data_IF_065429943361
#
_entry.id   IF_065429943361
#
_cell.length_a   1.000
_cell.length_b   1.000
_cell.length_c   1.000
_cell.angle_alpha   90.00
_cell.angle_beta   90.00
_cell.angle_gamma   90.00
#
_symmetry.space_group_name_H-M   'P 1'
#
loop_
_entity.id
_entity.type
_entity.pdbx_description
1 polymer ?
#
# COMPACT_ATOMS: atom_id res chain seq x y z
N UNK A 1 21.65 56.75 11.38
CA UNK A 1 21.33 55.80 10.00
C UNK A 1 22.52 54.80 9.68
N UNK A 2 23.75 55.38 9.88
CA UNK A 2 24.85 54.16 9.67
C UNK A 2 24.98 53.13 10.27
N UNK A 3 24.92 52.90 11.93
CA UNK A 3 25.00 52.03 12.84
C UNK A 3 24.48 50.40 11.83
N UNK A 4 23.00 50.80 11.22
CA UNK A 4 22.38 49.71 11.35
C UNK A 4 22.63 49.06 9.78
N UNK A 5 23.53 49.61 8.50
CA UNK A 5 24.13 49.02 7.22
C UNK A 5 25.19 47.87 7.90
N UNK A 6 25.95 48.28 8.78
CA UNK A 6 26.73 47.56 8.88
C UNK A 6 26.79 45.90 9.62
N UNK A 7 25.48 45.93 10.30
CA UNK A 7 24.78 44.76 10.53
C UNK A 7 24.08 44.21 9.42
N UNK A 8 23.28 44.53 9.01
CA UNK A 8 22.41 44.04 8.31
C UNK A 8 23.05 43.44 6.47
N UNK A 9 24.31 44.13 6.44
CA UNK A 9 24.74 43.90 4.80
C UNK A 9 25.70 42.35 5.16
N UNK A 10 26.33 42.13 6.32
CA UNK A 10 26.94 40.89 6.63
C UNK A 10 26.04 39.82 7.15
N UNK A 11 24.81 40.02 7.85
CA UNK A 11 23.36 39.10 8.07
C UNK A 11 23.00 38.86 6.63
N UNK A 12 22.92 39.66 6.07
CA UNK A 12 22.39 39.29 4.46
C UNK A 12 23.38 38.32 3.45
N UNK A 13 24.37 38.76 3.69
CA UNK A 13 25.40 38.53 2.69
C UNK A 13 25.80 36.72 3.77
N UNK A 14 26.03 36.36 4.86
CA UNK A 14 26.15 35.63 5.70
C UNK A 14 24.92 34.62 5.36
N UNK A 15 23.78 35.31 4.80
CA UNK A 15 22.12 34.69 4.77
C UNK A 15 22.53 33.88 3.20
N UNK A 16 22.45 34.34 2.52
CA UNK A 16 22.85 34.52 0.82
C UNK A 16 23.88 33.38 0.99
N UNK A 17 24.75 33.17 1.22
CA UNK A 17 25.97 32.07 1.34
C UNK A 17 26.06 31.35 1.72
N UNK A 18 25.02 30.87 2.75
CA UNK A 18 24.66 29.64 3.41
C UNK A 18 23.75 29.01 2.87
N UNK A 19 22.44 30.04 2.22
CA UNK A 19 21.46 29.28 0.87
C UNK A 19 21.99 28.65 -0.21
N UNK A 20 23.12 29.35 -0.49
CA UNK A 20 23.74 29.06 -1.78
C UNK A 20 24.61 27.48 -1.28
N UNK A 21 24.96 27.58 -0.32
CA UNK A 21 26.15 26.20 0.16
C UNK A 21 24.86 24.92 0.43
N UNK A 22 23.91 25.35 0.92
CA UNK A 22 23.29 24.06 1.26
C UNK A 22 21.92 23.70 -0.44
N UNK A 23 21.66 24.85 -1.24
CA UNK A 23 21.03 24.59 -2.16
C UNK A 23 21.66 23.76 -2.83
N UNK A 24 23.55 24.07 -2.97
CA UNK A 24 24.34 23.31 -3.99
C UNK A 24 24.50 21.78 -3.27
N UNK A 25 24.39 21.90 -1.55
CA UNK A 25 24.52 20.16 -0.96
C UNK A 25 23.20 19.96 -0.21
N UNK A 26 22.20 19.66 -1.04
CA UNK A 26 20.47 19.99 -0.07
C UNK A 26 20.96 18.36 0.68
N UNK A 27 21.77 17.04 0.52
CA UNK A 27 21.98 16.01 1.35
C UNK A 27 22.46 16.33 2.25
N UNK A 28 22.89 17.88 3.04
CA UNK A 28 23.52 18.25 4.36
C UNK A 28 22.23 19.05 5.17
N UNK A 29 20.90 18.78 4.45
CA UNK A 29 20.13 19.65 5.16
C UNK A 29 18.65 17.93 5.30
N UNK A 30 18.70 17.61 3.98
CA UNK A 30 17.95 16.17 3.46
C UNK A 30 18.99 15.00 3.73
N UNK A 31 18.58 14.00 4.80
CA UNK A 31 19.18 12.36 3.79
C UNK A 31 18.05 12.17 2.87
N UNK A 32 18.29 11.58 1.71
CA UNK A 32 17.11 11.40 0.99
C UNK A 32 17.00 10.41 1.46
N UNK A 33 15.25 10.54 1.41
CA UNK A 33 14.44 9.16 1.58
C UNK A 33 14.59 8.15 0.70
N UNK A 34 15.99 6.64 1.08
CA UNK A 34 15.85 5.73 0.14
C UNK A 34 14.87 4.78 0.36
N UNK A 35 14.31 4.78 -0.95
CA UNK A 35 13.18 3.62 -0.46
C UNK A 35 13.90 2.26 -0.62
N UNK A 36 13.47 1.58 -0.19
CA UNK A 36 14.36 -0.21 0.89
C UNK A 36 14.20 -1.34 -0.40
N UNK A 37 14.22 -0.38 -2.37
CA UNK A 37 14.77 -1.17 -3.46
C UNK A 37 14.79 0.33 -4.40
N UNK A 38 15.15 -0.23 -5.45
CA UNK A 38 15.40 0.70 -6.83
C UNK A 38 14.41 -0.20 -7.88
N UNK A 39 13.58 1.21 -8.40
CA UNK A 39 12.61 0.98 -9.44
C UNK A 39 13.09 1.66 -10.53
N UNK A 40 13.65 0.55 -11.30
CA UNK A 40 14.15 1.11 -12.88
C UNK A 40 13.03 0.82 -13.88
N UNK A 41 12.20 -0.56 -13.63
CA UNK A 41 11.22 -0.57 -14.68
C UNK A 41 9.97 -0.61 -13.81
N UNK A 42 9.07 -0.26 -14.08
CA UNK A 42 7.96 -0.27 -13.90
C UNK A 42 6.62 -0.78 -14.84
N UNK A 43 5.86 -1.87 -14.57
CA UNK A 43 4.34 -2.49 -15.01
C UNK A 43 3.66 -1.88 -14.77
N UNK A 44 3.40 -0.90 -16.09
CA UNK A 44 1.97 -0.01 -16.02
C UNK A 44 0.71 -1.22 -16.21
N UNK A 45 -0.46 -1.35 -15.44
CA UNK A 45 -1.37 -2.30 -15.52
C UNK A 45 -1.06 -3.33 -15.44
N UNK A 46 0.38 -3.96 -15.18
CA UNK A 46 0.89 -5.51 -14.84
C UNK A 46 1.47 -5.71 -16.12
N UNK A 47 1.44 -4.91 -16.90
CA UNK A 47 2.25 -4.99 -18.52
C UNK A 47 1.69 -4.93 -19.76
N UNK A 48 0.64 -3.79 -19.38
CA UNK A 48 -0.56 -3.38 -20.31
C UNK A 48 -0.21 -3.03 -22.32
N UNK A 49 1.16 -2.69 -22.13
CA UNK A 49 1.84 -2.89 -23.68
C UNK A 49 1.99 -3.59 -24.35
N UNK A 50 2.16 -4.95 -23.75
CA UNK A 50 2.55 -6.68 -24.58
C UNK A 50 1.88 -7.32 -24.30
N UNK A 51 0.58 -7.38 -23.45
CA UNK A 51 -0.34 -8.45 -23.00
C UNK A 51 -1.86 -7.28 -22.35
N UNK A 52 -2.85 -8.38 -22.52
CA UNK A 52 -3.90 -8.00 -21.70
C UNK A 52 -4.04 -6.96 -20.47
N UNK A 53 -4.02 -6.26 -20.37
CA UNK A 53 -4.02 -5.66 -19.02
C UNK A 53 -4.32 -5.97 -17.98
N UNK A 54 -4.12 -6.03 -16.59
CA UNK A 54 -4.69 -6.93 -15.61
C UNK A 54 -4.87 -7.99 -15.09
N UNK A 55 -3.95 -8.73 -16.45
CA UNK A 55 -4.20 -10.28 -16.40
C UNK A 55 -2.84 -11.21 -15.94
N UNK A 56 -2.81 -12.38 -15.53
CA UNK A 56 -1.99 -12.79 -14.95
C UNK A 56 -0.98 -12.95 -15.80
N UNK A 57 -1.31 -13.03 -17.18
CA UNK A 57 -0.19 -13.84 -18.09
C UNK A 57 0.58 -12.07 -18.40
N UNK A 58 -0.47 -11.07 -18.16
CA UNK A 58 0.31 -9.73 -18.58
C UNK A 58 1.61 -9.68 -17.76
N UNK A 59 0.80 -10.25 -15.87
CA UNK A 59 1.72 -9.71 -14.79
C UNK A 59 3.40 -10.42 -15.26
N UNK A 60 2.77 -12.15 -15.45
CA UNK A 60 4.00 -12.60 -15.77
C UNK A 60 5.27 -12.24 -16.56
N UNK A 61 4.56 -11.93 -17.17
CA UNK A 61 5.01 -11.69 -18.95
C UNK A 61 6.41 -10.20 -18.52
N UNK A 62 5.68 -9.17 -17.51
CA UNK A 62 6.29 -8.02 -16.69
C UNK A 62 7.80 -9.00 -15.88
N UNK A 63 6.76 -9.77 -15.65
CA UNK A 63 7.93 -11.01 -14.22
C UNK A 63 9.16 -10.81 -14.88
N UNK A 64 8.81 -11.78 -16.30
CA UNK A 64 10.16 -12.41 -16.62
C UNK A 64 10.72 -11.28 -17.83
N UNK A 65 10.68 -10.17 -17.97
CA UNK A 65 11.30 -8.89 -18.64
C UNK A 65 11.94 -7.96 -16.76
N UNK A 66 11.68 -9.04 -16.02
CA UNK A 66 12.62 -7.97 -14.49
C UNK A 66 12.20 -6.62 -14.60
N UNK A 67 10.52 -6.64 -14.68
CA UNK A 67 9.84 -5.44 -13.51
C UNK A 67 10.38 -5.36 -11.93
N UNK A 68 11.00 -4.03 -11.89
CA UNK A 68 10.84 -3.87 -10.36
C UNK A 68 9.78 -3.68 -9.38
N UNK A 69 8.79 -3.41 -10.40
CA UNK A 69 7.30 -2.61 -9.45
C UNK A 69 6.52 -3.15 -10.39
N UNK A 70 5.15 -3.53 -10.57
CA UNK A 70 3.92 -3.97 -10.76
C UNK A 70 2.86 -2.49 -10.33
N UNK A 71 2.53 -1.93 -11.22
CA UNK A 71 1.45 -0.88 -11.03
C UNK A 71 -0.01 -1.72 -11.04
N UNK A 72 -1.31 -1.50 -10.15
CA UNK A 72 -2.22 -1.77 -10.68
C UNK A 72 -3.27 -0.61 -10.22
N UNK A 73 -4.79 -0.49 -10.84
CA UNK A 73 -5.86 0.32 -10.40
C UNK A 73 -6.64 -0.84 -9.28
N UNK A 74 -6.98 -0.42 -8.10
CA UNK A 74 -8.05 -0.75 -7.75
C UNK A 74 -9.46 -0.72 -7.45
N UNK A 75 -10.49 -1.72 -7.61
CA UNK A 75 -11.62 -1.72 -8.14
C UNK A 75 -12.50 -2.88 -6.81
N UNK A 76 -13.60 -2.13 -6.61
CA UNK A 76 -14.35 -3.04 -5.49
C UNK A 76 -15.14 -3.66 -6.13
N UNK A 77 -15.77 -4.91 -5.90
CA UNK A 77 -16.84 -5.95 -6.52
C UNK A 77 -17.81 -5.52 -5.05
N UNK A 78 -19.35 -6.26 -5.68
CA UNK A 78 -20.17 -6.51 -4.91
C UNK A 78 -20.12 -6.97 -3.81
N UNK A 79 -19.34 -8.47 -3.83
CA UNK A 79 -19.39 -9.23 -2.82
C UNK A 79 -17.67 -8.48 -2.14
N UNK A 80 -17.15 -7.43 -2.46
CA UNK A 80 -16.50 -6.93 -1.55
C UNK A 80 -14.86 -7.52 -1.96
N UNK A 81 -14.88 -8.46 -3.16
CA UNK A 81 -13.60 -8.81 -3.39
C UNK A 81 -12.37 -7.24 -4.08
N UNK A 82 -11.65 -7.24 -4.01
CA UNK A 82 -10.78 -6.29 -4.36
C UNK A 82 -9.85 -6.41 -5.89
N UNK A 83 -10.47 -5.99 -6.79
CA UNK A 83 -9.73 -6.46 -8.37
C UNK A 83 -8.98 -5.57 -8.88
N UNK A 84 -7.76 -5.83 -9.38
CA UNK A 84 -7.28 -5.08 -10.13
C UNK A 84 -7.98 -4.35 -11.84
N UNK A 85 -8.44 -3.32 -12.00
CA UNK A 85 -9.15 -3.31 -12.91
C UNK A 85 -8.69 -1.12 -13.14
N UNK A 86 -8.75 -0.63 -14.12
CA UNK A 86 -8.23 0.78 -14.29
C UNK A 86 -9.80 1.25 -14.28
N UNK A 87 -10.77 0.45 -15.03
CA UNK A 87 -12.21 1.03 -15.58
C UNK A 87 -13.22 0.67 -14.69
N UNK A 88 -13.98 1.50 -14.08
CA UNK A 88 -15.17 1.28 -13.25
C UNK A 88 -16.47 0.21 -13.64
N UNK A 89 -16.14 0.82 -15.06
CA UNK A 89 -17.01 0.43 -16.13
C UNK A 89 -17.09 -0.65 -17.21
N UNK A 90 -17.54 -1.89 -17.55
CA UNK A 90 -16.56 -3.12 -18.12
C UNK A 90 -16.98 -2.81 -19.77
N UNK A 91 -17.21 -1.77 -20.16
CA UNK A 91 -17.65 -1.51 -21.63
C UNK A 91 -16.79 -1.53 -22.45
N UNK A 92 -15.51 -0.59 -22.05
CA UNK A 92 -14.22 -1.04 -22.80
C UNK A 92 -13.55 -2.62 -22.78
N UNK A 93 -13.41 -2.99 -21.53
CA UNK A 93 -12.62 -3.97 -20.79
C UNK A 93 -13.18 -5.36 -21.84
N UNK A 94 -14.62 -5.76 -21.54
CA UNK A 94 -15.34 -6.78 -22.56
C UNK A 94 -16.10 -6.97 -23.08
N UNK A 95 -16.90 -5.50 -23.40
CA UNK A 95 -18.03 -5.12 -23.90
C UNK A 95 -19.47 -4.93 -23.12
N UNK A 96 -19.45 -5.32 -21.84
CA UNK A 96 -20.66 -5.43 -20.51
C UNK A 96 -20.73 -3.62 -20.44
N UNK A 97 -21.89 -3.02 -20.18
CA UNK A 97 -22.08 -2.02 -19.76
C UNK A 97 -22.33 -2.46 -18.41
N UNK A 98 -21.51 -2.48 -17.50
CA UNK A 98 -22.37 -2.52 -16.44
C UNK A 98 -20.55 -1.93 -15.37
N UNK A 99 -20.81 -1.82 -14.17
CA UNK A 99 -19.82 -1.20 -13.25
C UNK A 99 -19.41 -2.28 -12.38
N UNK A 100 -18.31 -2.23 -12.11
CA UNK A 100 -17.70 -3.82 -10.97
C UNK A 100 -18.67 -3.51 -10.02
N UNK A 101 -18.34 -2.41 -9.05
CA UNK A 101 -19.36 -2.57 -7.83
C UNK A 101 -20.17 -3.10 -8.10
N UNK A 102 -21.10 -3.34 -8.95
CA UNK A 102 -22.71 -4.07 -9.44
C UNK A 102 -22.80 -5.52 -9.22
N UNK A 103 -21.52 -6.32 -9.54
CA UNK A 103 -21.59 -7.79 -9.63
C UNK A 103 -20.35 -8.57 -8.88
N UNK A 104 -20.46 -9.71 -8.22
CA UNK A 104 -20.01 -10.08 -7.58
C UNK A 104 -18.80 -10.89 -8.50
N UNK A 105 -17.60 -10.89 -8.21
CA UNK A 105 -16.11 -11.49 -8.45
C UNK A 105 -16.42 -12.51 -9.17
N UNK A 106 -16.87 -13.44 -8.98
CA UNK A 106 -16.98 -14.81 -10.04
C UNK A 106 -18.42 -14.55 -11.14
N UNK A 107 -18.70 -13.63 -11.07
CA UNK A 107 -19.59 -13.16 -12.34
C UNK A 107 -19.07 -11.88 -13.13
N UNK A 108 -17.45 -11.47 -13.07
CA UNK A 108 -17.15 -10.95 -13.95
C UNK A 108 -16.28 -11.53 -15.01
N UNK A 109 -16.92 -10.74 -16.27
CA UNK A 109 -16.65 -11.12 -17.83
C UNK A 109 -15.25 -10.99 -17.96
N UNK A 110 -14.77 -11.86 -19.44
CA UNK A 110 -13.67 -12.08 -19.97
C UNK A 110 -13.26 -10.61 -20.37
N UNK A 111 -11.98 -10.54 -20.47
CA UNK A 111 -12.00 -9.10 -21.42
C UNK A 111 -12.22 -9.14 -22.81
N UNK A 112 -12.11 -8.75 -23.85
CA UNK A 112 -11.82 -8.64 -25.24
C UNK A 112 -11.19 -9.47 -25.48
N UNK A 113 -10.61 -9.98 -27.06
CA UNK A 113 -9.82 -11.04 -27.36
C UNK A 113 -8.56 -10.39 -27.44
N UNK A 114 -8.61 -8.55 -27.98
CA UNK A 114 -7.92 -7.74 -27.86
C UNK A 114 -8.32 -6.34 -27.10
N UNK A 115 -7.60 -5.57 -26.80
CA UNK A 115 -7.31 -4.39 -26.31
C UNK A 115 -6.62 -3.06 -27.07
N UNK A 116 -6.86 -2.23 -27.14
CA UNK A 116 -6.58 -1.01 -27.59
C UNK A 116 -5.50 -0.34 -26.37
N UNK A 117 -4.42 -0.28 -26.92
CA UNK A 117 -3.08 0.25 -25.53
C UNK A 117 -3.34 1.79 -25.93
N UNK A 118 -3.84 2.31 -24.20
CA UNK A 118 -4.18 3.69 -24.04
C UNK A 118 -3.25 4.60 -24.86
N UNK A 119 -1.49 4.21 -24.24
CA UNK A 119 -0.57 5.11 -24.58
C UNK A 119 0.14 4.71 -26.17
N UNK A 120 -0.43 4.00 -26.54
CA UNK A 120 -0.17 3.84 -28.45
C UNK A 120 -1.50 3.77 -29.21
N UNK A 121 -1.96 4.63 -29.23
CA UNK A 121 -3.79 4.31 -29.87
C UNK A 121 -3.38 3.67 -31.37
N UNK A 122 -4.09 2.98 -32.10
CA UNK A 122 -4.28 2.26 -33.30
C UNK A 122 -3.68 0.70 -32.91
N UNK A 123 -2.67 0.68 -31.94
CA UNK A 123 -2.02 -0.81 -31.28
C UNK A 123 -3.01 -1.46 -30.59
N UNK A 124 -2.78 -2.64 -30.05
CA UNK A 124 -3.58 -3.40 -29.60
C UNK A 124 -2.70 -4.54 -28.80
N UNK A 125 -3.38 -5.10 -27.55
CA UNK A 125 -2.61 -6.38 -26.74
C UNK A 125 -3.32 -7.37 -26.93
N UNK A 126 -2.75 -7.95 -27.04
CA UNK A 126 -3.45 -9.89 -27.29
C UNK A 126 -2.86 -10.65 -25.68
N UNK A 127 -3.87 -11.84 -25.67
CA UNK A 127 -3.89 -12.49 -24.37
C UNK A 127 -4.15 -13.89 -24.24
N UNK A 128 -4.14 -14.78 -24.35
CA UNK A 128 -4.65 -15.85 -24.09
C UNK A 128 -5.34 -16.42 -22.39
N UNK A 129 -4.78 -15.53 -21.41
CA UNK A 129 -5.54 -15.55 -20.48
C UNK A 129 -6.43 -14.05 -20.29
N UNK A 130 -7.76 -14.10 -20.24
CA UNK A 130 -8.86 -12.77 -20.72
C UNK A 130 -9.26 -12.82 -19.47
N UNK A 131 -9.01 -13.35 -18.06
CA UNK A 131 -9.56 -13.10 -16.63
C UNK A 131 -9.18 -11.91 -15.82
N UNK A 132 -10.08 -11.46 -15.63
CA UNK A 132 -9.66 -10.16 -14.63
C UNK A 132 -9.25 -10.72 -13.04
N UNK A 133 -8.48 -10.23 -12.59
CA UNK A 133 -7.81 -11.10 -11.16
C UNK A 133 -7.87 -10.47 -10.17
N UNK A 134 -7.90 -10.61 -8.86
CA UNK A 134 -8.21 -10.09 -7.51
C UNK A 134 -6.69 -10.06 -7.20
N UNK A 135 -6.75 -8.58 -6.15
CA UNK A 135 -5.35 -7.92 -5.81
C UNK A 135 -4.93 -9.17 -4.84
N UNK A 136 -5.53 -9.99 -4.40
CA UNK A 136 -4.91 -10.90 -3.19
C UNK A 136 -4.38 -12.06 -4.15
N UNK A 137 -4.60 -12.70 -5.46
CA UNK A 137 -4.29 -13.55 -6.56
C UNK A 137 -3.04 -12.78 -6.60
N UNK A 138 -2.79 -11.62 -7.04
CA UNK A 138 -2.01 -10.97 -7.18
C UNK A 138 -0.19 -10.73 -5.96
N UNK A 139 -1.14 -10.99 -4.69
CA UNK A 139 -0.27 -10.75 -3.51
C UNK A 139 0.46 -12.10 -2.90
N UNK A 140 -0.65 -13.23 -3.41
CA UNK A 140 -0.26 -14.80 -2.89
C UNK A 140 0.94 -15.29 -4.24
N UNK A 141 0.84 -14.97 -5.25
CA UNK A 141 1.68 -15.41 -6.03
C UNK A 141 2.90 -14.31 -6.22
N UNK A 142 2.80 -13.36 -6.32
CA UNK A 142 4.17 -11.99 -6.21
C UNK A 142 4.29 -11.77 -4.31
N UNK A 143 4.44 -12.22 -3.30
CA UNK A 143 4.85 -11.97 -2.08
C UNK A 143 5.84 -10.84 -2.06
N UNK A 144 7.32 -10.58 -2.86
CA UNK A 144 8.26 -9.82 -2.79
C UNK A 144 8.44 -8.95 -3.34
N UNK A 145 7.39 -9.12 -4.50
CA UNK A 145 7.21 -8.00 -5.67
C UNK A 145 6.85 -6.55 -5.50
N UNK A 146 7.91 -5.21 -5.26
CA UNK A 146 6.85 -4.11 -5.16
C UNK A 146 5.89 -3.90 -5.84
N UNK A 147 5.31 -3.22 -5.09
CA UNK A 147 3.68 -2.74 -5.79
C UNK A 147 3.05 -1.36 -5.98
N UNK A 148 2.93 -0.69 -6.65
CA UNK A 148 2.45 0.42 -6.73
C UNK A 148 0.54 0.26 -6.62
N UNK A 149 0.11 0.99 -5.77
CA UNK A 149 -2.05 0.70 -5.94
C UNK A 149 -2.46 1.63 -5.87
N UNK A 150 -3.10 2.16 -6.98
CA UNK A 150 -3.68 3.23 -7.16
C UNK A 150 -5.18 3.16 -6.36
N UNK A 151 -6.01 4.00 -5.99
CA UNK A 151 -7.09 4.52 -5.26
C UNK A 151 -7.85 5.19 -6.38
N UNK A 152 -8.41 5.10 -7.02
CA UNK A 152 -9.44 6.11 -7.94
C UNK A 152 -10.49 6.84 -7.07
N UNK A 153 -10.92 6.22 -6.58
CA UNK A 153 -12.68 6.65 -6.12
C UNK A 153 -12.70 6.46 -4.56
N UNK A 154 -13.24 7.61 -3.73
CA UNK A 154 -13.46 7.60 -2.41
C UNK A 154 -14.46 6.79 -2.07
N UNK A 155 -13.39 5.39 -1.57
CA UNK A 155 -14.46 4.33 -0.80
C UNK A 155 -13.68 3.75 0.08
N UNK A 156 -14.40 4.63 1.71
CA UNK A 156 -13.60 3.77 2.50
C UNK A 156 -13.49 2.51 2.90
N UNK A 157 -14.29 1.56 2.47
CA UNK A 157 -14.28 0.15 2.64
C UNK A 157 -12.77 -0.19 1.60
N UNK A 158 -12.62 0.24 0.25
CA UNK A 158 -11.77 -0.36 -0.41
C UNK A 158 -10.58 0.07 0.19
N UNK A 159 -10.30 0.88 0.44
CA UNK A 159 -9.05 1.97 1.42
C UNK A 159 -8.69 0.71 2.65
N UNK A 160 -9.98 0.28 3.60
CA UNK A 160 -9.50 0.12 4.39
C UNK A 160 -9.09 -1.35 3.86
N UNK A 161 -9.65 -2.54 3.25
CA UNK A 161 -9.79 -3.37 2.05
C UNK A 161 -8.12 -3.80 1.99
N UNK A 162 -7.65 -2.76 1.17
CA UNK A 162 -6.24 -2.99 0.61
C UNK A 162 -5.21 -2.77 1.95
N UNK A 163 -6.08 -1.95 3.11
CA UNK A 163 -4.69 -1.53 4.25
C UNK A 163 -4.82 -2.63 4.82
N UNK A 164 -5.54 -3.76 4.85
CA UNK A 164 -5.85 -5.07 5.96
C UNK A 164 -5.16 -5.88 4.93
N UNK A 165 -5.23 -6.07 3.75
CA UNK A 165 -4.67 -6.48 3.03
C UNK A 165 -2.86 -6.82 2.69
N UNK A 166 -2.71 -5.71 2.85
CA UNK A 166 -0.89 -5.48 2.93
C UNK A 166 -0.93 -5.62 3.91
N UNK A 167 -0.97 -5.48 4.81
CA UNK A 167 -0.46 -5.72 6.76
C UNK A 167 -0.69 -7.64 6.41
N UNK A 168 -1.58 -8.26 6.10
CA UNK A 168 -2.37 -9.74 6.46
C UNK A 168 -0.88 -10.02 5.73
N UNK A 169 -0.31 -9.14 4.11
CA UNK A 169 0.55 -10.06 3.49
C UNK A 169 2.02 -9.98 3.89
N UNK A 170 2.05 -8.65 5.50
CA UNK A 170 2.89 -8.51 5.41
C UNK A 170 4.08 -7.46 4.52
N UNK A 171 3.57 -6.82 3.69
CA UNK A 171 4.21 -6.55 2.44
C UNK A 171 3.84 -4.50 2.80
N UNK A 172 3.59 -3.78 3.69
CA UNK A 172 3.42 -2.89 3.96
C UNK A 172 4.64 -2.07 3.47
N UNK A 173 5.59 -1.96 3.28
CA UNK A 173 7.78 -1.46 3.29
C UNK A 173 7.38 -1.50 1.53
N UNK A 174 6.33 -2.62 0.85
CA UNK A 174 7.21 -2.46 -0.76
C UNK A 174 5.56 -2.51 -1.19
N UNK A 175 4.80 -2.07 -0.57
CA UNK A 175 3.14 -1.21 -1.48
C UNK A 175 3.32 0.15 -1.55
N UNK A 176 3.50 0.90 -2.60
CA UNK A 176 3.43 2.47 -2.14
C UNK A 176 1.94 2.65 -3.01
N UNK A 177 1.50 3.61 -1.83
CA UNK A 177 0.05 4.17 -2.49
C UNK A 177 -0.10 5.11 -3.24
N UNK A 178 -0.82 5.18 -3.96
CA UNK A 178 -1.12 6.12 -5.14
C UNK A 178 -2.59 6.43 -5.44
N UNK A 179 -2.96 8.25 -5.70
CA UNK A 179 -4.46 8.71 -6.16
C UNK A 179 -3.92 10.02 -6.56
N UNK A 180 -4.45 10.25 -7.68
CA UNK A 180 -4.62 11.57 -7.93
C UNK A 180 -5.38 12.59 -7.18
N UNK A 181 -6.58 11.99 -6.42
CA UNK A 181 -7.18 13.21 -5.10
C UNK A 181 -6.42 13.15 -4.34
N UNK A 182 -5.83 14.49 -4.14
CA UNK A 182 -4.84 14.69 -2.25
C UNK A 182 -6.27 13.90 -0.91
N UNK A 183 -7.49 14.07 -1.34
CA UNK A 183 -8.81 14.01 -0.09
C UNK A 183 -8.61 12.59 0.00
N UNK A 184 -8.31 12.01 -1.21
CA UNK A 184 -8.12 10.48 -1.31
C UNK A 184 -6.88 9.71 -0.74
N UNK A 185 -5.74 10.81 -0.75
CA UNK A 185 -4.43 10.07 -0.36
C UNK A 185 -4.25 10.42 1.17
N UNK A 186 -4.87 11.56 1.85
CA UNK A 186 -4.71 11.50 3.46
C UNK A 186 -5.22 10.46 4.01
N UNK A 187 -6.49 9.75 3.09
CA UNK A 187 -7.25 8.40 3.82
C UNK A 187 -7.13 7.13 3.98
N UNK A 188 -5.98 7.44 2.82
CA UNK A 188 -5.19 6.13 3.00
C UNK A 188 -3.92 6.11 3.43
N UNK A 189 -3.38 7.18 3.79
CA UNK A 189 -2.28 7.70 4.79
C UNK A 189 -3.42 7.64 6.31
N UNK A 190 -4.12 7.83 6.61
CA UNK A 190 -5.03 7.71 7.97
C UNK A 190 -4.87 6.37 8.28
N UNK A 191 -5.58 5.56 6.95
CA UNK A 191 -5.60 4.03 7.48
C UNK A 191 -4.45 3.15 7.53
N UNK A 192 -3.47 3.83 6.97
CA UNK A 192 -1.94 2.94 7.25
C UNK A 192 -1.69 3.61 8.74
N UNK A 193 -1.96 4.97 9.28
CA UNK A 193 -0.90 5.12 10.63
C UNK A 193 -2.35 4.63 11.66
N UNK A 194 -3.59 4.57 11.64
CA UNK A 194 -4.22 4.17 12.79
C UNK A 194 -4.05 2.76 13.17
N UNK A 195 -3.34 1.77 11.97
CA UNK A 195 -3.29 0.44 12.48
C UNK A 195 -1.45 0.21 12.59
N UNK A 196 -0.40 1.27 12.43
CA UNK A 196 0.56 1.12 12.26
C UNK A 196 0.30 1.66 14.47
N UNK A 197 -0.19 2.40 15.01
CA UNK A 197 -0.44 2.85 16.09
C UNK A 197 -0.98 1.19 16.85
N UNK A 198 -2.09 1.10 16.21
CA UNK A 198 -2.49 -0.58 17.40
C UNK A 198 -1.36 -1.52 17.16
N UNK A 199 -0.62 -1.86 16.07
CA UNK A 199 0.39 -2.94 16.00
C UNK A 199 1.46 -2.70 17.31
N UNK A 200 1.86 -1.61 17.11
CA UNK A 200 2.85 -0.81 17.76
C UNK A 200 2.10 -1.10 19.61
N UNK A 201 1.17 -0.51 19.89
CA UNK A 201 0.67 -0.85 21.38
C UNK A 201 0.39 -2.56 21.28
N UNK A 202 0.36 -3.40 20.23
CA UNK A 202 -0.08 -4.45 20.25
C UNK A 202 1.28 -5.09 20.71
N UNK A 203 2.62 -4.85 20.51
CA UNK A 203 3.59 -5.24 20.24
C UNK A 203 4.28 -4.59 21.77
N UNK A 204 4.24 -3.27 21.81
CA UNK A 204 4.30 -3.02 23.59
C UNK A 204 3.66 -3.80 24.91
N UNK A 205 2.54 -4.48 24.62
CA UNK A 205 1.70 -4.96 25.31
C UNK A 205 2.09 -6.74 25.64
N UNK A 206 2.80 -7.55 24.25
CA UNK A 206 3.10 -8.25 24.08
C UNK A 206 4.40 -9.05 24.51
N UNK A 207 4.89 -7.45 24.50
CA UNK A 207 6.43 -7.57 25.34
C UNK A 207 6.09 -6.93 26.88
N UNK A 208 5.47 -6.48 27.06
CA UNK A 208 5.41 -6.13 28.45
C UNK A 208 5.02 -7.73 29.52
N UNK A 209 4.09 -8.48 28.47
CA UNK A 209 3.73 -9.41 28.99
C UNK A 209 5.02 -11.03 28.77
N UNK A 210 5.74 -10.84 27.68
CA UNK A 210 6.95 -11.25 27.69
C UNK A 210 8.10 -11.25 29.08
N UNK A 211 8.18 -9.79 29.19
CA UNK A 211 8.83 -9.29 30.24
C UNK A 211 8.73 -9.24 31.89
N UNK A 212 7.13 -9.96 31.91
CA UNK A 212 6.22 -10.08 32.97
C UNK A 212 7.07 -11.38 33.40
N UNK A 213 6.87 -12.73 32.05
CA UNK A 213 6.89 -13.91 32.50
C UNK A 213 8.88 -14.02 32.33
N UNK A 214 10.13 -13.02 32.62
CA UNK A 214 11.26 -13.30 32.52
C UNK A 214 11.83 -12.63 33.32
N UNK A 215 10.84 -11.95 34.38
CA UNK A 215 11.31 -11.58 36.10
C UNK A 215 11.55 -12.69 36.45
N UNK A 216 13.26 -12.69 37.45
CA UNK A 216 13.29 -13.50 37.96
C UNK A 216 12.23 -14.05 38.98
N UNK A 217 11.72 -15.47 39.09
CA UNK A 217 11.22 -16.10 40.07
C UNK A 217 12.04 -15.55 41.78
N UNK A 218 11.17 -14.38 42.49
CA UNK A 218 11.99 -14.16 43.55
C UNK A 218 10.70 -14.92 44.76
N UNK A 219 10.21 -16.04 44.49
CA UNK A 219 9.02 -16.45 45.06
C UNK A 219 9.33 -18.38 45.47
N UNK A 220 9.92 -19.00 46.01
CA UNK A 220 10.45 -20.46 46.09
C UNK A 220 9.51 -21.32 46.33
N UNK A 221 9.56 -22.53 46.24
CA UNK A 221 8.84 -23.86 46.12
C UNK A 221 7.89 -24.17 47.12
N UNK A 222 6.22 -23.67 46.21
CA UNK A 222 5.59 -24.29 47.59
C UNK A 222 4.80 -24.69 46.33
N UNK A 223 4.39 -26.32 46.53
CA UNK A 223 3.04 -27.23 46.62
C UNK A 223 2.48 -27.10 45.24
N UNK A 224 2.28 -27.87 44.35
CA UNK A 224 1.28 -28.21 43.87
C UNK A 224 -0.13 -28.78 44.38
N UNK A 225 -1.03 -27.78 44.11
CA UNK A 225 -2.34 -28.41 43.97
C UNK A 225 -2.90 -27.96 43.23
N UNK A 226 -3.81 -28.75 41.91
CA UNK A 226 -4.45 -28.69 40.99
C UNK A 226 -5.64 -28.12 41.24
N UNK A 227 -6.09 -27.14 39.93
CA UNK A 227 -7.83 -27.28 40.26
C UNK A 227 -7.61 -26.00 38.38
N UNK A 228 -7.63 -26.47 37.76
CA UNK A 228 -8.49 -25.99 36.50
C UNK A 228 -9.27 -25.68 36.45
N UNK A 229 -9.93 -23.91 36.31
CA UNK A 229 -10.85 -23.06 35.93
C UNK A 229 -10.37 -21.95 34.78
N UNK A 230 -10.83 -21.27 33.53
CA UNK A 230 -10.85 -21.04 32.68
C UNK A 230 -11.12 -19.84 33.11
N UNK A 231 -9.72 -18.67 33.32
CA UNK A 231 -10.06 -17.21 33.67
C UNK A 231 -10.34 -16.22 32.83
N UNK A 232 -11.69 -16.29 32.13
CA UNK A 232 -12.48 -15.61 31.69
C UNK A 232 -13.91 -14.39 31.96
N UNK A 233 -14.15 -15.34 33.65
CA UNK A 233 -15.19 -14.48 33.71
C UNK A 233 -15.02 -13.51 34.97
N UNK A 234 -13.71 -13.11 34.97
CA UNK A 234 -13.32 -11.91 36.03
C UNK A 234 -12.72 -10.58 35.40
N UNK A 235 -13.61 -10.08 34.38
CA UNK A 235 -13.35 -8.60 34.25
C UNK A 235 -14.44 -7.66 35.10
N UNK A 236 -13.62 -6.69 35.88
CA UNK A 236 -14.57 -5.05 36.15
C UNK A 236 -14.30 -4.55 35.13
N UNK A 237 -15.67 -4.11 34.62
CA UNK A 237 -15.37 -2.97 34.14
C UNK A 237 -14.98 -1.86 33.70
N UNK A 238 -14.22 -0.81 32.95
CA UNK A 238 -13.63 0.63 33.16
C UNK A 238 -13.62 1.04 31.52
N UNK A 239 -14.45 1.73 30.79
CA UNK A 239 -15.24 2.82 30.61
C UNK A 239 -13.48 3.61 30.31
N UNK A 240 -13.98 3.86 29.18
CA UNK A 240 -13.17 4.82 27.92
C UNK A 240 -12.74 6.26 28.57
N UNK A 241 -11.77 6.95 28.40
CA UNK A 241 -11.66 8.23 28.11
C UNK A 241 -11.52 8.24 26.31
#
# INVERSE_FOLDING_TARGET
>A
MIPLVYFVLPTLGSYVILSIFFLRRPHLLHTPWAPGFSIRLAAHRGGSGERLENTMEAIENSMAQRADLLEFDCQLTRDGVVVVSHDKNLSRQSGLNKDINTLDFAQLPLYKEELEIYFSPGHFAHGSDRHMISLEDVFQKFPRTPMCLEIKEKNEELIHKVANMARRFNRNEITIWTSEKNSIMKRCKAALEVKRAQQQLRRSRDNAWADFFLLPHFFGPGRWGEQDIPFWEQMPGCFFP
#
